data_IF_924843505596
#
_entry.id   IF_924843505596
#
_cell.length_a   1.000
_cell.length_b   1.000
_cell.length_c   1.000
_cell.angle_alpha   90.00
_cell.angle_beta   90.00
_cell.angle_gamma   90.00
#
_symmetry.space_group_name_H-M   'P 1'
#
loop_
_entity.id
_entity.type
_entity.pdbx_description
1 polymer ?
#
# COMPACT_ATOMS: atom_id res chain seq x y z
N UNK A 1 -6.75 -7.46 -40.39
CA UNK A 1 -7.55 -5.64 -39.98
C UNK A 1 -6.93 -5.83 -38.85
N UNK A 2 -5.63 -4.58 -38.44
CA UNK A 2 -4.32 -4.55 -37.65
C UNK A 2 -4.32 -3.35 -36.45
N UNK A 3 -4.63 -3.94 -35.43
CA UNK A 3 -4.87 -3.68 -34.16
C UNK A 3 -4.16 -2.09 -33.88
N UNK A 4 -5.20 -1.01 -33.38
CA UNK A 4 -4.75 0.16 -33.13
C UNK A 4 -3.85 0.08 -32.13
N UNK A 5 -2.77 1.01 -32.46
CA UNK A 5 -1.86 1.55 -30.98
C UNK A 5 -2.68 1.74 -29.67
N UNK A 6 -3.86 2.42 -29.87
CA UNK A 6 -4.54 2.11 -28.40
C UNK A 6 -4.99 1.25 -27.81
N UNK A 7 -5.31 -0.09 -28.62
CA UNK A 7 -5.79 -1.23 -28.17
C UNK A 7 -4.69 -2.00 -27.94
N UNK A 8 -3.27 -2.16 -28.66
CA UNK A 8 -2.62 -3.01 -27.97
C UNK A 8 -2.07 -2.41 -26.43
N UNK A 9 -1.90 -0.75 -26.33
CA UNK A 9 -1.72 -0.91 -25.00
C UNK A 9 -2.18 -0.95 -23.41
N UNK A 10 -3.34 -0.72 -24.35
CA UNK A 10 -4.99 -1.48 -23.23
C UNK A 10 -5.04 -3.02 -22.97
N UNK A 11 -4.58 -3.53 -23.92
CA UNK A 11 -4.32 -5.33 -24.05
C UNK A 11 -2.66 -5.10 -23.13
N UNK A 12 -2.13 -4.50 -22.80
CA UNK A 12 -0.75 -4.90 -22.39
C UNK A 12 -1.08 -4.44 -21.15
N UNK A 13 -2.12 -3.17 -20.55
CA UNK A 13 -2.07 -3.01 -19.38
C UNK A 13 -3.47 -4.28 -19.16
N UNK A 14 -4.46 -4.82 -19.84
CA UNK A 14 -4.78 -5.80 -18.71
C UNK A 14 -4.27 -6.95 -18.78
N UNK A 15 -3.38 -7.73 -19.76
CA UNK A 15 -2.60 -8.56 -19.25
C UNK A 15 -1.26 -8.38 -18.11
N UNK A 16 -0.83 -7.43 -17.79
CA UNK A 16 -0.29 -6.86 -16.51
C UNK A 16 -0.97 -6.56 -15.31
N UNK A 17 -2.65 -6.62 -15.39
CA UNK A 17 -3.64 -6.79 -14.31
C UNK A 17 -3.93 -7.99 -14.11
N UNK A 18 -4.14 -8.99 -15.03
CA UNK A 18 -4.24 -10.30 -15.38
C UNK A 18 -3.15 -11.07 -14.61
N UNK A 19 -2.11 -10.91 -14.89
CA UNK A 19 -0.38 -11.51 -13.89
C UNK A 19 -0.31 -11.04 -12.85
N UNK A 20 -0.83 -9.91 -11.79
CA UNK A 20 -1.00 -9.42 -10.87
C UNK A 20 -2.27 -9.99 -10.35
N UNK A 21 -3.28 -9.95 -10.73
CA UNK A 21 -4.51 -11.25 -9.87
C UNK A 21 -4.58 -12.48 -9.69
N UNK A 22 -3.49 -12.68 -10.83
CA UNK A 22 -3.01 -14.56 -10.72
C UNK A 22 -2.14 -15.02 -9.58
N UNK A 23 -0.59 -13.59 -9.26
CA UNK A 23 -0.43 -13.74 -7.84
C UNK A 23 -1.41 -13.25 -6.70
N UNK A 24 -2.09 -12.69 -6.87
CA UNK A 24 -3.13 -12.52 -5.46
C UNK A 24 -3.87 -13.92 -4.99
N UNK A 25 -4.11 -14.64 -5.91
CA UNK A 25 -4.87 -15.99 -5.40
C UNK A 25 -3.75 -16.59 -5.29
N UNK A 26 -2.52 -17.00 -5.84
CA UNK A 26 -1.29 -17.99 -5.35
C UNK A 26 -0.17 -17.25 -3.78
N UNK A 27 -0.90 -15.92 -3.60
CA UNK A 27 0.50 -15.44 -2.49
C UNK A 27 -1.37 -15.53 -1.46
N UNK A 28 -2.73 -15.69 -1.74
CA UNK A 28 -4.18 -16.20 -0.47
C UNK A 28 -3.91 -17.36 -0.29
N UNK A 29 -3.88 -18.20 -1.44
CA UNK A 29 -3.39 -19.91 -1.40
C UNK A 29 -2.56 -20.11 -0.29
N UNK A 30 -1.27 -19.33 -0.94
CA UNK A 30 -0.27 -19.92 0.16
C UNK A 30 -0.55 -19.83 2.02
N UNK A 31 -0.53 -18.30 2.33
CA UNK A 31 -1.01 -17.69 3.27
C UNK A 31 -1.93 -18.63 3.77
N UNK A 32 -2.96 -18.89 3.26
CA UNK A 32 -4.11 -19.87 3.46
C UNK A 32 -3.42 -21.48 3.86
N UNK A 33 -2.23 -21.90 3.51
CA UNK A 33 -1.56 -23.21 3.71
C UNK A 33 -2.32 -24.33 2.65
N UNK A 34 -2.87 -23.78 1.10
CA UNK A 34 -3.67 -24.56 0.23
C UNK A 34 -3.36 -24.73 -0.35
N UNK A 35 -3.20 -26.21 -1.29
CA UNK A 35 -2.75 -26.40 -3.19
C UNK A 35 -3.84 -25.82 -3.33
N UNK A 36 -3.91 -25.98 -4.59
CA UNK A 36 -4.82 -25.53 -5.97
C UNK A 36 -6.00 -26.77 -6.18
N UNK A 37 -5.54 -27.94 -5.95
CA UNK A 37 -6.88 -28.55 -5.57
C UNK A 37 -7.64 -28.07 -4.41
N UNK A 38 -7.36 -27.97 -3.38
CA UNK A 38 -8.02 -27.82 -2.18
C UNK A 38 -8.33 -25.83 -2.64
N UNK A 39 -7.77 -25.01 -2.94
CA UNK A 39 -8.33 -24.01 -2.82
C UNK A 39 -9.69 -24.19 -4.12
N UNK A 40 -9.08 -24.59 -5.19
CA UNK A 40 -10.24 -25.09 -6.12
C UNK A 40 -11.58 -25.53 -5.75
N UNK A 41 -11.51 -26.83 -4.70
CA UNK A 41 -12.43 -27.35 -3.97
C UNK A 41 -13.41 -26.56 -3.34
N UNK A 42 -12.71 -25.69 -2.64
CA UNK A 42 -13.41 -24.72 -1.36
C UNK A 42 -14.02 -23.80 -2.29
N UNK A 43 -13.50 -23.06 -3.04
CA UNK A 43 -13.63 -21.85 -4.07
C UNK A 43 -15.22 -22.35 -4.73
N UNK A 44 -14.84 -23.23 -4.91
CA UNK A 44 -16.48 -24.03 -6.22
C UNK A 44 -15.96 -23.91 -7.64
N UNK A 45 -14.51 -23.96 -8.04
CA UNK A 45 -14.08 -23.98 -9.63
C UNK A 45 -13.23 -25.13 -9.28
N UNK A 46 -12.72 -25.27 -11.01
CA UNK A 46 -11.87 -26.41 -11.43
C UNK A 46 -10.39 -26.17 -11.02
N UNK A 47 -9.48 -26.96 -10.72
CA UNK A 47 -7.95 -27.05 -10.27
C UNK A 47 -7.51 -26.70 -11.66
N UNK A 48 -7.74 -26.65 -12.74
CA UNK A 48 -7.24 -26.57 -14.11
C UNK A 48 -7.45 -24.88 -14.56
N UNK A 49 -9.17 -24.44 -13.93
CA UNK A 49 -9.14 -23.09 -13.72
C UNK A 49 -8.58 -22.02 -13.14
N UNK A 50 -8.68 -22.92 -11.89
CA UNK A 50 -7.61 -22.02 -11.05
C UNK A 50 -5.98 -21.70 -11.24
N UNK A 51 -5.60 -22.70 -11.81
CA UNK A 51 -3.95 -22.69 -12.24
C UNK A 51 -4.18 -21.73 -13.40
N UNK A 52 -4.89 -22.00 -14.31
CA UNK A 52 -4.95 -20.70 -15.30
C UNK A 52 -5.11 -19.28 -15.28
N UNK A 53 -5.94 -18.71 -13.92
CA UNK A 53 -5.96 -17.67 -13.56
C UNK A 53 -4.38 -17.59 -12.77
N UNK A 54 -3.91 -18.20 -11.94
CA UNK A 54 -2.42 -18.49 -11.06
C UNK A 54 -1.57 -17.93 -12.30
N UNK A 55 -2.00 -18.57 -13.45
CA UNK A 55 -0.32 -18.29 -14.50
C UNK A 55 -1.51 -16.76 -15.67
N UNK A 56 -2.39 -16.08 -15.10
CA UNK A 56 -2.55 -15.23 -16.15
C UNK A 56 -3.36 -15.59 -17.69
N UNK A 57 -3.72 -17.06 -17.54
CA UNK A 57 -3.91 -17.56 -19.08
C UNK A 57 -5.43 -17.07 -18.99
N UNK A 58 -6.40 -16.73 -18.13
CA UNK A 58 -7.91 -16.39 -18.35
C UNK A 58 -7.75 -15.09 -16.83
N UNK A 59 -8.61 -14.45 -17.18
CA UNK A 59 -8.73 -13.60 -15.80
C UNK A 59 -10.36 -13.80 -15.29
N UNK A 60 -10.19 -14.13 -14.11
CA UNK A 60 -11.23 -14.28 -13.85
C UNK A 60 -12.69 -12.83 -13.11
N UNK A 61 -13.80 -13.04 -13.49
CA UNK A 61 -15.05 -12.37 -13.29
C UNK A 61 -14.68 -11.65 -11.63
N UNK A 62 -15.41 -10.32 -11.01
CA UNK A 62 -15.02 -9.90 -9.65
C UNK A 62 -15.59 -10.69 -8.74
N UNK A 63 -17.15 -11.02 -9.37
CA UNK A 63 -17.28 -12.44 -7.89
C UNK A 63 -16.84 -13.58 -7.98
N UNK A 64 -15.59 -14.26 -9.25
CA UNK A 64 -15.01 -15.15 -9.45
C UNK A 64 -13.76 -15.07 -8.49
N UNK A 65 -13.26 -13.70 -8.17
CA UNK A 65 -12.06 -13.84 -7.70
C UNK A 65 -12.47 -13.03 -6.17
N UNK A 66 -13.56 -12.20 -5.97
CA UNK A 66 -14.30 -12.62 -4.46
C UNK A 66 -14.51 -13.97 -3.94
N UNK A 67 -15.16 -14.93 -4.47
CA UNK A 67 -15.21 -16.27 -3.76
C UNK A 67 -13.89 -16.41 -3.88
N UNK A 68 -13.22 -16.85 -4.73
CA UNK A 68 -11.78 -17.30 -4.35
C UNK A 68 -10.83 -16.91 -3.19
N UNK A 69 -10.84 -15.04 -2.95
CA UNK A 69 -10.09 -14.63 -2.13
C UNK A 69 -10.92 -15.08 -0.69
N UNK A 70 -12.11 -14.77 -0.84
CA UNK A 70 -13.11 -15.12 0.74
C UNK A 70 -12.95 -16.81 1.11
N UNK A 71 -12.87 -17.79 0.00
CA UNK A 71 -12.65 -19.10 0.32
C UNK A 71 -11.26 -19.53 1.29
N UNK A 72 -9.75 -18.33 0.66
CA UNK A 72 -8.75 -18.43 1.41
C UNK A 72 -8.86 -17.78 2.88
N UNK A 73 -9.59 -17.07 2.91
CA UNK A 73 -9.64 -15.95 4.57
C UNK A 73 -9.36 -14.50 3.83
N UNK A 74 -9.46 -13.93 2.53
CA UNK A 74 -9.06 -12.84 2.08
C UNK A 74 -10.34 -12.20 1.46
N UNK A 75 -10.79 -10.49 2.71
CA UNK A 75 -11.19 -9.77 1.48
C UNK A 75 -10.68 -9.24 0.12
N UNK A 76 -11.55 -8.97 -0.82
CA UNK A 76 -11.27 -8.09 -2.04
C UNK A 76 -12.16 -6.90 -1.86
N UNK A 77 -10.74 -6.05 -1.55
CA UNK A 77 -11.38 -4.55 -0.79
C UNK A 77 -10.84 -3.48 -2.18
N UNK A 78 -11.29 -2.43 -2.07
CA UNK A 78 -10.66 -1.53 -2.81
C UNK A 78 -9.99 -0.29 -1.93
N UNK A 79 -8.83 0.01 -2.40
CA UNK A 79 -7.51 0.36 -1.57
C UNK A 79 -6.83 1.60 -2.48
N UNK A 80 -7.10 2.91 -1.94
CA UNK A 80 -7.00 3.88 -2.89
C UNK A 80 -5.13 3.53 -2.98
N UNK A 81 -5.07 4.64 -4.02
CA UNK A 81 -3.75 4.71 -4.53
C UNK A 81 -2.52 5.89 -4.23
N UNK A 82 -2.01 5.67 -3.25
CA UNK A 82 -0.94 6.76 -2.72
C UNK A 82 0.17 7.05 -3.43
N UNK A 83 0.27 8.53 -3.75
CA UNK A 83 1.67 8.91 -5.10
C UNK A 83 2.23 9.65 -4.10
N UNK A 84 3.85 10.00 -4.25
CA UNK A 84 4.46 10.69 -3.07
C UNK A 84 5.33 11.72 -4.17
N UNK A 85 4.61 12.66 -3.78
CA UNK A 85 5.09 14.29 -4.39
C UNK A 85 6.80 14.59 -3.97
N UNK A 86 7.76 15.01 -4.73
CA UNK A 86 8.92 15.22 -4.11
C UNK A 86 8.82 17.12 -4.21
N UNK A 87 9.36 17.19 -2.59
CA UNK A 87 9.13 18.89 -2.69
C UNK A 87 10.97 18.97 -2.40
N UNK A 88 11.22 20.27 -3.14
CA UNK A 88 12.56 20.77 -2.82
C UNK A 88 12.77 21.66 -1.76
N UNK A 89 13.67 21.45 -1.29
CA UNK A 89 13.97 22.51 -0.33
C UNK A 89 15.06 23.65 -0.35
N UNK A 90 14.79 24.61 0.41
CA UNK A 90 15.73 25.82 0.47
C UNK A 90 16.69 25.46 0.40
N UNK A 91 17.61 24.22 0.60
CA UNK A 91 18.76 23.82 1.26
C UNK A 91 19.40 22.97 -0.29
N UNK A 92 18.89 22.44 -0.88
CA UNK A 92 18.91 21.56 -2.47
C UNK A 92 18.47 20.22 -1.56
N UNK A 93 17.86 19.68 -0.68
CA UNK A 93 17.19 18.93 -0.64
C UNK A 93 15.87 18.55 -0.73
N UNK A 94 15.45 16.96 -1.13
CA UNK A 94 14.07 16.95 -0.92
C UNK A 94 13.42 16.52 -0.01
N UNK A 95 12.28 16.44 0.32
CA UNK A 95 11.07 15.91 1.34
C UNK A 95 10.31 14.92 0.33
N UNK A 96 9.83 13.96 0.72
CA UNK A 96 8.11 13.49 0.52
C UNK A 96 7.28 13.82 1.22
N UNK A 97 5.72 14.32 0.25
CA UNK A 97 4.47 14.22 0.66
C UNK A 97 3.29 13.01 -0.11
N UNK A 98 3.06 11.93 0.94
CA UNK A 98 1.99 11.16 -0.05
C UNK A 98 1.04 11.97 0.12
N UNK A 99 -0.17 11.79 -1.20
CA UNK A 99 -1.62 11.91 -1.31
C UNK A 99 -2.23 12.12 -0.33
N UNK A 100 -2.16 10.53 0.11
CA UNK A 100 -2.96 10.38 1.36
C UNK A 100 -2.34 9.57 2.70
N UNK A 101 -2.41 9.50 3.68
CA UNK A 101 -2.07 9.49 4.96
C UNK A 101 -2.88 7.75 4.83
N UNK A 102 -1.72 6.59 5.46
CA UNK A 102 -2.41 5.44 5.36
C UNK A 102 -2.20 4.91 6.64
N UNK A 103 -3.07 3.93 7.01
CA UNK A 103 -2.88 2.71 7.91
C UNK A 103 -1.79 1.65 7.70
N UNK A 104 -1.05 1.74 8.45
CA UNK A 104 0.16 0.42 8.86
C UNK A 104 -0.21 -1.06 9.45
N UNK A 105 0.05 -1.85 8.72
CA UNK A 105 0.80 -3.05 9.83
C UNK A 105 0.90 -2.47 10.69
N UNK A 106 0.44 -3.17 12.14
CA UNK A 106 1.15 -2.50 13.52
C UNK A 106 2.40 -3.07 13.32
N UNK A 107 3.26 -3.90 12.69
CA UNK A 107 4.79 -4.32 13.07
C UNK A 107 5.51 -3.49 12.12
N UNK A 108 5.13 -2.75 11.48
CA UNK A 108 5.44 -1.41 10.37
C UNK A 108 5.38 -0.36 11.58
N UNK A 109 3.93 0.13 12.00
CA UNK A 109 4.05 1.24 12.26
C UNK A 109 4.52 1.50 13.79
N UNK A 110 4.68 0.39 14.59
CA UNK A 110 5.66 -0.02 15.91
C UNK A 110 6.45 -0.66 16.02
N UNK A 111 7.56 -0.84 14.90
CA UNK A 111 8.29 -1.63 15.17
C UNK A 111 9.62 -0.82 15.05
N UNK A 112 11.08 -1.79 14.37
CA UNK A 112 11.67 -0.91 14.88
C UNK A 112 11.92 -0.48 13.59
N UNK A 113 12.70 0.58 13.60
CA UNK A 113 13.08 1.22 11.97
C UNK A 113 14.74 1.48 12.12
N UNK A 114 15.16 1.68 11.54
CA UNK A 114 16.63 1.67 10.48
C UNK A 114 16.91 2.83 9.93
N UNK A 115 17.49 3.86 10.42
CA UNK A 115 17.79 5.31 9.31
C UNK A 115 18.70 5.49 10.12
N UNK A 116 19.85 5.03 8.28
CA UNK A 116 21.26 5.17 8.21
C UNK A 116 21.89 4.32 9.38
N UNK A 117 22.41 5.08 10.12
CA UNK A 117 23.15 4.10 11.28
C UNK A 117 22.36 4.11 12.88
N UNK A 118 21.23 5.21 12.69
CA UNK A 118 20.63 4.96 13.89
C UNK A 118 19.40 4.29 14.00
N UNK A 119 19.24 3.80 15.13
CA UNK A 119 17.78 2.51 15.21
C UNK A 119 17.01 3.18 16.23
N UNK A 120 15.19 3.11 15.42
CA UNK A 120 14.63 4.08 16.55
C UNK A 120 13.49 2.72 17.06
N UNK A 121 12.98 2.52 18.32
CA UNK A 121 11.84 1.48 18.40
C UNK A 121 10.95 2.49 18.08
N UNK A 122 9.64 2.42 17.00
CA UNK A 122 8.48 3.24 17.21
C UNK A 122 7.32 2.87 18.09
N UNK A 123 7.59 1.55 18.62
CA UNK A 123 6.86 1.36 20.18
C UNK A 123 6.74 3.10 20.93
N UNK A 124 8.22 3.33 21.31
CA UNK A 124 8.68 4.01 22.04
C UNK A 124 7.90 5.28 21.56
N UNK A 125 7.38 6.57 22.47
CA UNK A 125 6.66 7.52 21.91
C UNK A 125 7.75 8.91 21.36
N UNK A 126 8.87 9.23 22.27
CA UNK A 126 10.02 9.63 21.95
C UNK A 126 10.63 9.71 20.81
N UNK A 127 11.14 8.00 20.48
CA UNK A 127 11.55 7.38 19.54
C UNK A 127 11.03 7.70 18.20
N UNK A 128 9.67 7.32 18.26
CA UNK A 128 8.59 7.94 17.31
C UNK A 128 8.90 8.71 16.71
N UNK A 129 8.85 9.67 17.92
CA UNK A 129 8.36 11.66 17.62
C UNK A 129 9.69 11.86 16.40
N UNK A 130 10.99 11.80 16.90
CA UNK A 130 12.35 12.22 16.16
C UNK A 130 12.27 10.99 14.95
N UNK A 131 11.98 9.74 15.20
CA UNK A 131 11.79 8.88 13.90
C UNK A 131 11.03 9.75 12.42
N UNK A 132 9.77 10.14 12.91
CA UNK A 132 9.03 11.05 12.22
C UNK A 132 9.50 12.40 11.58
N UNK A 133 9.97 13.67 13.00
CA UNK A 133 10.73 14.19 12.41
C UNK A 133 12.20 14.42 11.19
N UNK A 134 12.93 12.82 11.63
CA UNK A 134 13.87 12.81 10.56
C UNK A 134 12.88 11.95 8.99
N UNK A 135 12.02 11.05 8.70
CA UNK A 135 11.74 10.56 8.04
C UNK A 135 10.72 12.14 6.97
N UNK A 136 10.23 12.68 7.83
CA UNK A 136 9.45 14.32 6.86
C UNK A 136 10.26 15.06 6.49
N UNK A 137 11.78 15.29 7.61
CA UNK A 137 12.41 16.49 6.22
C UNK A 137 13.30 15.60 5.35
N UNK A 138 13.86 14.60 4.86
CA UNK A 138 14.56 13.44 4.28
C UNK A 138 14.32 12.29 4.04
N UNK A 139 13.46 11.56 4.83
CA UNK A 139 13.17 9.97 4.44
C UNK A 139 12.62 9.91 2.62
N UNK A 140 13.12 9.04 1.96
CA UNK A 140 13.07 8.63 0.72
C UNK A 140 11.30 8.35 0.86
N UNK A 141 10.10 8.21 -0.28
CA UNK A 141 8.88 7.79 -0.55
C UNK A 141 8.91 6.66 0.17
N UNK A 142 9.59 5.44 0.03
CA UNK A 142 9.30 4.19 0.29
C UNK A 142 9.56 4.28 1.75
N UNK A 143 10.30 4.88 2.74
CA UNK A 143 10.66 5.09 4.17
C UNK A 143 9.63 5.59 4.80
N UNK A 144 8.92 6.60 3.91
CA UNK A 144 7.94 7.51 4.33
C UNK A 144 6.49 6.83 4.46
N UNK A 145 6.21 5.83 3.16
CA UNK A 145 4.82 5.22 2.91
C UNK A 145 4.92 3.75 4.23
N UNK A 146 6.13 3.56 4.39
CA UNK A 146 6.73 2.48 4.62
C UNK A 146 6.73 1.80 6.60
N UNK A 147 6.34 3.78 6.72
CA UNK A 147 6.92 4.18 8.43
C UNK A 147 5.93 4.79 9.30
N UNK A 148 5.56 5.88 8.27
CA UNK A 148 4.89 6.83 8.81
C UNK A 148 2.93 6.46 9.01
N UNK A 149 2.84 6.16 9.75
CA UNK A 149 1.16 5.95 10.07
C UNK A 149 -0.08 7.12 10.46
N UNK A 150 -0.65 6.92 9.62
CA UNK A 150 -1.36 8.08 9.41
C UNK A 150 -1.88 8.77 10.42
N UNK A 151 -2.79 7.88 11.79
CA UNK A 151 -2.72 8.04 13.31
C UNK A 151 -1.89 8.23 13.97
N UNK A 152 -0.93 7.57 13.76
CA UNK A 152 0.42 7.89 14.90
C UNK A 152 1.23 9.53 14.24
N UNK A 153 1.05 9.82 13.16
CA UNK A 153 1.98 10.56 12.97
C UNK A 153 0.88 12.30 13.63
N UNK A 154 -0.64 11.87 12.85
CA UNK A 154 -1.84 12.67 13.58
C UNK A 154 -1.71 13.18 14.73
N UNK A 155 -1.73 12.18 16.17
CA UNK A 155 -1.45 11.89 17.11
C UNK A 155 -0.02 12.77 18.12
N UNK A 156 0.94 12.78 17.21
CA UNK A 156 2.03 13.23 17.52
C UNK A 156 2.11 14.95 16.52
N UNK A 157 1.40 15.10 15.78
CA UNK A 157 1.69 16.24 14.28
C UNK A 157 2.01 17.63 15.49
N UNK A 158 1.14 17.70 16.44
CA UNK A 158 0.90 19.24 17.18
C UNK A 158 2.61 19.33 17.72
N UNK A 159 3.52 18.04 18.58
CA UNK A 159 4.41 18.28 18.60
C UNK A 159 5.71 18.24 17.96
N UNK A 160 5.99 17.72 16.95
CA UNK A 160 7.29 17.74 15.95
C UNK A 160 7.15 19.01 15.24
N UNK A 161 8.14 19.19 15.89
CA UNK A 161 9.49 20.12 15.76
C UNK A 161 10.19 19.78 14.21
N UNK A 162 9.36 21.02 13.15
CA UNK A 162 9.62 20.98 11.69
C UNK A 162 9.76 22.12 11.03
N UNK A 163 10.70 22.09 9.96
CA UNK A 163 10.99 23.17 9.72
C UNK A 163 9.96 23.59 8.98
N UNK A 164 9.43 25.02 8.93
CA UNK A 164 7.78 25.54 8.17
C UNK A 164 7.70 25.07 6.97
N UNK A 165 8.50 24.79 5.63
CA UNK A 165 8.40 24.46 4.29
C UNK A 165 7.57 23.17 5.05
N UNK A 166 8.28 22.32 5.58
CA UNK A 166 7.68 21.15 5.77
C UNK A 166 6.61 20.93 6.07
N UNK A 167 6.60 21.69 7.42
CA UNK A 167 5.64 21.77 8.46
C UNK A 167 4.13 21.98 7.09
N UNK A 168 4.38 23.11 6.17
CA UNK A 168 3.21 23.81 5.38
C UNK A 168 2.86 23.21 4.50
N UNK A 169 3.89 22.15 3.71
CA UNK A 169 3.71 21.12 2.93
C UNK A 169 2.90 19.96 3.33
N UNK A 170 3.27 19.37 4.68
CA UNK A 170 2.46 18.34 5.22
C UNK A 170 1.02 18.43 5.71
N UNK A 171 0.76 20.08 6.28
CA UNK A 171 -0.57 20.46 7.25
C UNK A 171 -1.95 20.32 6.39
N UNK A 172 -1.74 20.14 5.04
CA UNK A 172 -3.17 20.39 4.19
C UNK A 172 -3.65 19.02 4.26
N UNK A 173 -2.85 17.37 4.38
CA UNK A 173 -2.83 16.22 4.20
C UNK A 173 -3.33 15.97 5.58
N UNK A 174 -2.83 16.51 6.82
CA UNK A 174 -3.49 16.00 8.29
C UNK A 174 -4.14 16.44 8.26
N UNK A 175 -5.01 17.96 7.91
CA UNK A 175 -5.41 18.26 8.28
C UNK A 175 -6.81 17.86 7.21
N UNK A 176 -7.10 17.17 5.97
CA UNK A 176 -7.95 16.41 5.48
C UNK A 176 -8.39 15.07 6.02
N UNK A 177 -6.83 14.42 6.30
CA UNK A 177 -6.92 13.01 7.31
C UNK A 177 -7.92 13.21 8.67
N UNK A 178 -8.01 14.30 9.11
CA UNK A 178 -8.65 14.64 10.69
C UNK A 178 -10.03 14.87 10.12
N UNK A 179 -10.43 15.35 9.00
CA UNK A 179 -12.12 15.49 8.40
C UNK A 179 -12.25 14.40 7.70
N UNK A 180 -11.84 13.94 7.00
CA UNK A 180 -12.07 12.67 6.07
C UNK A 180 -12.65 11.81 7.41
N UNK A 181 -14.52 11.73 6.40
CA UNK A 181 -14.88 10.22 6.89
C UNK A 181 -14.85 9.38 5.81
N UNK A 182 -14.16 8.31 6.35
CA UNK A 182 -13.59 7.10 5.65
C UNK A 182 -14.04 6.59 4.69
N UNK A 183 -13.74 6.35 3.59
CA UNK A 183 -14.82 5.87 2.38
C UNK A 183 -15.57 4.49 2.85
N UNK A 184 -17.17 4.84 3.09
CA UNK A 184 -17.58 3.85 3.25
C UNK A 184 -18.36 2.92 2.43
N UNK A 185 -17.85 1.99 2.87
CA UNK A 185 -17.66 0.65 1.75
C UNK A 185 -18.98 -0.21 2.08
#
# INVERSE_FOLDING_TARGET
>A
MVSSPVERVLGQEVALWARRGGLLFRQARRAASLNQKALASVSGTSRTTLSAYEHGRKSPTLETAGRILDAAGFRLVLEAKVECAAHARGDGRAFHVPSRLRRLPVAAALGVLRLGERVYDLADRDERRAAYTALLCGGGPGEVLGHVDGVLLIDLWDELVLPDEIRAAWQPLVEEARQESGVMN
#
